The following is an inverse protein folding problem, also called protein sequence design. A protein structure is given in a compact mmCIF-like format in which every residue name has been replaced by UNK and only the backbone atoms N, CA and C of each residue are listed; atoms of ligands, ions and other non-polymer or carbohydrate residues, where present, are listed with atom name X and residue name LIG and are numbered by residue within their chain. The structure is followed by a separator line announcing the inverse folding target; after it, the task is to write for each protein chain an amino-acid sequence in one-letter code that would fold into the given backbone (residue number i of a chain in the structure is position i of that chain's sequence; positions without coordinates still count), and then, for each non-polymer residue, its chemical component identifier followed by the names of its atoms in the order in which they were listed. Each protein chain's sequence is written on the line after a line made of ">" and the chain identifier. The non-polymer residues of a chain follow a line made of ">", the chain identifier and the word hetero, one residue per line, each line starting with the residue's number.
data_IF_435976647587
#
_entry.id   IF_435976647587
#
_cell.length_a   1.000
_cell.length_b   1.000
_cell.length_c   1.000
_cell.angle_alpha   90.00
_cell.angle_beta   90.00
_cell.angle_gamma   90.00
#
_symmetry.space_group_name_H-M   'P 1'
#
loop_
_entity.id
_entity.type
_entity.pdbx_description
1 polymer ?
#
# COMPACT_ATOMS: atom_id res chain seq x y z
N UNK A 1 14.17 17.38 0.76
CA UNK A 1 13.78 16.64 1.47
C UNK A 1 13.51 15.12 0.84
N UNK A 2 12.92 14.26 1.78
CA UNK A 2 12.57 13.39 1.31
C UNK A 2 11.20 12.73 1.26
N UNK A 3 10.76 12.49 0.25
CA UNK A 3 9.32 12.20 -0.18
C UNK A 3 9.13 10.72 -0.79
N UNK A 4 7.65 10.03 -0.90
CA UNK A 4 7.68 8.97 -0.68
C UNK A 4 8.00 9.05 -2.67
N UNK A 5 8.22 10.07 -3.31
CA UNK A 5 8.85 9.94 -4.73
C UNK A 5 9.95 9.32 -4.93
N UNK A 6 10.91 9.54 -4.10
CA UNK A 6 12.36 8.94 -3.66
C UNK A 6 12.64 7.24 -3.47
N UNK A 7 11.55 6.44 -3.42
CA UNK A 7 11.22 5.57 -3.17
C UNK A 7 11.06 4.37 -4.61
N UNK A 8 12.14 3.64 -4.78
CA UNK A 8 11.80 2.33 -5.69
C UNK A 8 11.78 1.24 -5.19
N UNK A 9 11.04 0.58 -5.45
CA UNK A 9 10.69 -1.42 -4.48
C UNK A 9 10.42 -2.24 -6.05
N UNK A 10 10.86 -3.56 -5.78
CA UNK A 10 10.75 -4.48 -6.65
C UNK A 10 9.64 -4.88 -6.88
N UNK A 11 8.75 -5.04 -8.03
CA UNK A 11 7.09 -5.61 -8.40
C UNK A 11 7.33 -7.04 -7.83
N UNK A 12 6.02 -7.25 -7.94
CA UNK A 12 5.73 -8.97 -7.78
C UNK A 12 6.43 -9.50 -9.37
N UNK A 13 6.55 -9.38 -10.05
CA UNK A 13 6.76 -9.30 -11.71
C UNK A 13 8.34 -9.16 -11.69
N UNK A 14 9.11 -8.78 -10.81
CA UNK A 14 10.88 -8.00 -10.88
C UNK A 14 10.77 -7.24 -11.23
N UNK A 15 10.24 -6.38 -12.35
CA UNK A 15 10.48 -5.10 -12.82
C UNK A 15 10.82 -4.11 -11.53
N UNK A 16 11.21 -2.88 -11.74
CA UNK A 16 11.32 -2.07 -10.35
C UNK A 16 9.79 -1.45 -10.59
N UNK A 17 9.54 -0.78 -9.47
CA UNK A 17 8.30 0.26 -9.24
C UNK A 17 9.25 1.17 -8.88
N UNK A 18 9.15 2.39 -9.60
CA UNK A 18 10.01 3.65 -9.62
C UNK A 18 9.06 5.07 -9.16
N UNK A 19 8.42 5.07 -7.74
CA UNK A 19 7.71 5.51 -7.08
C UNK A 19 8.00 7.23 -7.79
N UNK A 20 9.21 7.26 -8.35
CA UNK A 20 9.54 8.86 -9.00
C UNK A 20 8.19 9.20 -10.40
N UNK A 21 8.14 7.66 -11.19
CA UNK A 21 7.16 8.10 -12.07
C UNK A 21 5.76 8.43 -11.49
N UNK A 22 5.45 8.51 -10.33
CA UNK A 22 4.24 9.18 -10.01
C UNK A 22 3.83 10.45 -9.10
N UNK A 23 5.54 11.00 -9.38
CA UNK A 23 5.39 12.24 -8.96
C UNK A 23 4.12 13.04 -9.06
N UNK A 24 3.94 13.62 -8.78
CA UNK A 24 2.50 14.76 -8.36
C UNK A 24 1.03 13.95 -8.11
N UNK A 25 1.06 12.56 -8.20
CA UNK A 25 -0.03 11.51 -8.06
C UNK A 25 -0.34 11.45 -6.55
N UNK A 26 -1.52 11.35 -6.09
CA UNK A 26 -1.48 10.13 -4.59
C UNK A 26 -1.19 8.86 -4.80
N UNK A 27 -1.11 8.51 -3.76
CA UNK A 27 -0.57 6.66 -3.70
C UNK A 27 -1.41 6.16 -2.34
N UNK A 28 -2.06 5.31 -2.65
CA UNK A 28 -1.93 4.55 -0.84
C UNK A 28 -1.21 3.00 -1.38
N UNK A 29 -0.44 3.50 0.05
CA UNK A 29 0.22 2.20 0.44
C UNK A 29 -0.50 1.37 1.12
N UNK A 30 -0.58 0.34 1.08
CA UNK A 30 -0.88 -1.11 2.10
C UNK A 30 0.02 -2.34 2.09
N UNK A 31 0.31 -2.53 3.14
CA UNK A 31 1.31 -3.68 3.46
C UNK A 31 0.10 -4.98 3.46
N UNK A 32 0.01 -6.00 2.75
CA UNK A 32 -0.63 -6.84 2.41
C UNK A 32 -0.49 -8.33 2.73
N UNK A 33 -1.43 -8.99 3.27
CA UNK A 33 -0.83 -11.05 3.17
C UNK A 33 -2.07 -11.17 2.76
N UNK A 34 -1.91 -12.74 1.97
CA UNK A 34 -3.09 -13.74 1.53
C UNK A 34 -4.06 -14.70 2.79
N UNK A 35 -3.19 -14.78 3.75
CA UNK A 35 -3.98 -15.79 4.76
C UNK A 35 -3.96 -14.71 6.28
N UNK A 36 -4.19 -13.22 6.59
CA UNK A 36 -5.30 -12.90 7.50
C UNK A 36 -6.32 -12.90 7.59
N UNK A 37 -7.13 -12.56 8.66
CA UNK A 37 -8.38 -12.42 8.58
C UNK A 37 -8.74 -11.03 7.65
N UNK A 38 -7.63 -10.02 7.65
CA UNK A 38 -8.05 -9.13 6.90
C UNK A 38 -7.91 -9.08 5.41
N UNK A 39 -7.72 -10.05 4.54
CA UNK A 39 -7.55 -10.65 3.60
C UNK A 39 -8.49 -10.13 2.45
N UNK A 40 -9.84 -9.84 3.22
CA UNK A 40 -11.12 -9.71 2.51
C UNK A 40 -11.00 -8.14 2.02
N UNK A 41 -10.47 -7.17 2.69
CA UNK A 41 -9.98 -5.98 1.85
C UNK A 41 -8.93 -5.38 1.11
N UNK A 42 -8.70 -6.71 -0.14
CA UNK A 42 -8.13 -6.42 -0.75
C UNK A 42 -9.64 -6.00 -2.14
N UNK A 43 -10.72 -6.46 -1.75
CA UNK A 43 -11.74 -6.34 -2.37
C UNK A 43 -11.95 -4.59 -2.56
N UNK A 44 -11.85 -4.05 -1.40
CA UNK A 44 -12.46 -2.73 -0.76
C UNK A 44 -11.15 -1.76 -1.62
N UNK A 45 -10.00 -2.34 -1.55
CA UNK A 45 -8.62 -1.53 -2.15
C UNK A 45 -8.58 -1.79 -3.91
N UNK A 46 -9.24 -2.29 -4.15
CA UNK A 46 -9.67 -2.71 -5.81
C UNK A 46 -10.60 -1.84 -6.25
N UNK A 47 -11.94 -1.79 -5.22
CA UNK A 47 -12.38 -0.79 -5.81
C UNK A 47 -12.32 0.30 -5.56
N UNK A 48 -11.33 1.12 -4.41
CA UNK A 48 -10.54 2.77 -4.64
C UNK A 48 -9.84 2.82 -5.92
N UNK A 49 -8.95 2.01 -6.62
CA UNK A 49 -8.46 1.51 -7.62
C UNK A 49 -8.91 1.66 -8.82
N UNK A 50 -10.26 1.17 -9.16
CA UNK A 50 -11.03 1.29 -10.22
C UNK A 50 -11.80 2.43 -10.05
N UNK A 51 -11.87 2.91 -8.89
CA UNK A 51 -13.00 4.58 -8.84
C UNK A 51 -11.81 5.75 -9.56
N UNK A 52 -10.91 5.58 -8.59
CA UNK A 52 -9.90 6.49 -8.69
C UNK A 52 -8.44 6.47 -9.47
N UNK A 53 -8.21 5.84 -10.46
CA UNK A 53 -7.28 5.28 -10.92
C UNK A 53 -6.72 6.43 -12.01
N UNK A 54 -8.18 7.11 -12.62
CA UNK A 54 -8.28 7.71 -13.99
C UNK A 54 -8.28 9.03 -13.41
N UNK A 55 -8.51 9.25 -11.88
CA UNK A 55 -7.93 10.80 -11.30
C UNK A 55 -7.29 10.55 -10.55
N UNK A 56 -6.09 10.06 -11.23
CA UNK A 56 -4.62 10.00 -10.89
C UNK A 56 -3.76 9.18 -9.49
N UNK A 57 -4.75 8.07 -8.87
CA UNK A 57 -4.45 7.54 -7.71
C UNK A 57 -3.92 6.11 -8.24
N UNK A 58 -2.98 6.42 -7.15
CA UNK A 58 -2.45 4.72 -7.88
C UNK A 58 -2.12 3.92 -6.06
N UNK A 59 -3.09 2.67 -6.01
CA UNK A 59 -3.42 1.89 -4.71
C UNK A 59 -2.10 0.62 -5.18
N UNK A 60 -0.59 0.86 -4.19
CA UNK A 60 0.42 0.08 -4.29
C UNK A 60 0.14 -1.07 -3.04
N UNK A 61 0.08 -2.36 -3.26
CA UNK A 61 0.24 -3.18 -2.34
C UNK A 61 1.64 -3.94 -2.23
N UNK A 62 1.89 -3.76 -0.64
CA UNK A 62 3.32 -4.45 -0.43
C UNK A 62 3.27 -5.67 0.32
N UNK A 63 3.06 -6.83 -0.33
CA UNK A 63 2.96 -7.91 0.74
C UNK A 63 4.27 -8.45 1.82
N UNK A 64 3.92 -8.95 3.07
CA UNK A 64 5.22 -9.17 3.53
C UNK A 64 4.60 -10.23 4.49
N UNK A 65 5.64 -11.14 5.43
CA UNK A 65 5.40 -12.00 5.99
C UNK A 65 5.95 -11.52 7.48
N UNK A 66 5.66 -10.05 7.53
CA UNK A 66 6.39 -9.71 8.81
C UNK A 66 4.72 -9.74 10.12
N UNK A 67 3.68 -10.32 9.11
CA UNK A 67 2.87 -10.15 10.83
C UNK A 67 2.18 -11.76 10.67
N UNK A 68 2.33 -12.68 12.00
CA UNK A 68 1.87 -13.72 11.68
C UNK A 68 2.56 -15.00 10.58
N UNK A 69 3.72 -14.41 9.85
CA UNK A 69 4.00 -15.16 8.85
C UNK A 69 2.40 -15.56 7.73
N UNK A 70 1.35 -14.86 7.77
CA UNK A 70 0.40 -15.03 6.55
C UNK A 70 0.83 -14.13 5.47
N UNK A 71 1.96 -14.21 4.71
CA UNK A 71 2.33 -14.67 3.64
C UNK A 71 3.66 -15.33 3.20
N UNK A 72 2.89 -16.48 3.14
CA UNK A 72 4.40 -17.22 3.32
C UNK A 72 4.86 -17.56 1.51
N UNK A 73 3.98 -17.55 0.88
CA UNK A 73 3.28 -17.85 -0.32
C UNK A 73 5.22 -17.22 -1.38
N UNK A 74 5.73 -17.71 -2.31
CA UNK A 74 6.39 -16.41 -3.42
C UNK A 74 5.53 -16.12 -4.27
N UNK A 75 6.62 -14.86 -5.06
CA UNK A 75 5.83 -14.20 -5.78
C UNK A 75 4.59 -14.64 -7.14
N UNK A 76 5.37 -16.00 -7.73
CA UNK A 76 3.71 -16.81 -8.40
C UNK A 76 2.40 -17.02 -7.78
N UNK A 77 2.72 -17.38 -6.40
CA UNK A 77 1.34 -18.00 -5.64
C UNK A 77 0.59 -16.56 -5.15
N UNK A 78 1.86 -15.82 -4.74
CA UNK A 78 0.74 -14.55 -4.53
C UNK A 78 0.04 -13.76 -5.50
N UNK A 79 0.41 -13.26 -6.26
CA UNK A 79 -0.61 -13.20 -7.71
C UNK A 79 -1.60 -13.65 -8.25
N UNK A 80 -0.76 -14.76 -8.44
CA UNK A 80 -2.13 -16.16 -8.22
C UNK A 80 -3.31 -15.86 -7.52
N UNK A 81 -3.17 -15.87 -6.15
CA UNK A 81 -3.88 -15.64 -5.08
C UNK A 81 -5.01 -14.35 -5.08
N UNK A 82 -3.97 -13.07 -5.89
CA UNK A 82 -4.95 -11.66 -5.53
C UNK A 82 -5.58 -11.97 -6.91
N UNK A 83 -5.37 -12.43 -8.14
CA UNK A 83 -6.46 -12.87 -9.19
C UNK A 83 -7.12 -13.56 -9.19
N UNK A 84 -7.21 -14.45 -8.39
CA UNK A 84 -8.05 -15.37 -8.79
C UNK A 84 -9.33 -15.11 -7.86
N UNK A 85 -8.75 -14.37 -6.63
CA UNK A 85 -9.86 -14.34 -5.57
C UNK A 85 -10.41 -12.93 -5.32
N UNK A 86 -9.63 -11.85 -5.88
CA UNK A 86 -9.99 -10.91 -5.82
C UNK A 86 -9.75 -9.91 -7.23
N UNK A 87 -9.39 -10.29 -8.56
CA UNK A 87 -9.59 -9.73 -9.56
C UNK A 87 -8.48 -8.36 -9.41
N UNK A 88 -7.10 -8.40 -8.69
CA UNK A 88 -6.40 -7.35 -8.76
C UNK A 88 -5.69 -7.11 -9.65
N UNK A 89 -5.91 -6.11 -9.93
CA UNK A 89 -5.21 -5.17 -11.22
C UNK A 89 -4.40 -3.88 -10.61
N UNK A 90 -4.21 -3.25 -9.45
CA UNK A 90 -3.62 -2.40 -8.75
C UNK A 90 -2.04 -2.64 -8.36
N UNK A 91 -1.08 -2.09 -8.99
CA UNK A 91 0.65 -2.50 -8.48
C UNK A 91 0.61 -3.29 -7.20
N UNK A 92 1.51 -4.64 -7.53
CA UNK A 92 1.95 -5.53 -6.18
C UNK A 92 3.53 -5.28 -6.38
N UNK A 93 3.77 -4.84 -4.99
CA UNK A 93 5.30 -4.87 -4.43
C UNK A 93 5.63 -6.41 -4.30
N UNK A 94 7.16 -7.05 -4.64
CA UNK A 94 7.91 -8.56 -4.58
C UNK A 94 7.33 -8.37 -2.87
N UNK A 95 7.37 -9.41 -2.35
CA UNK A 95 7.34 -9.95 -0.76
C UNK A 95 8.89 -9.14 0.18
N UNK A 96 8.09 -7.98 1.13
CA UNK A 96 9.40 -7.69 2.07
C UNK A 96 8.96 -7.36 3.06
N UNK A 97 9.89 -7.34 3.53
CA UNK A 97 10.31 -6.68 5.64
C UNK A 97 9.50 -4.99 5.47
N UNK A 98 8.83 -4.88 6.56
CA UNK A 98 7.56 -3.65 6.51
C UNK A 98 8.00 -2.89 7.82
N UNK A 99 9.19 -4.09 8.86
CA UNK A 99 9.14 -3.35 9.74
C UNK A 99 10.45 -3.78 10.31
N UNK A 100 10.93 -3.72 11.71
CA UNK A 100 12.21 -4.05 12.25
C UNK A 100 13.89 -3.18 11.53
N UNK A 101 14.97 -3.87 11.59
CA UNK A 101 15.61 -3.15 11.01
C UNK A 101 16.34 -3.65 9.63
N UNK A 102 15.58 -4.68 8.92
CA UNK A 102 15.43 -5.38 7.85
C UNK A 102 14.51 -4.41 6.95
N UNK A 103 13.30 -3.73 7.16
CA UNK A 103 12.18 -3.22 6.65
C UNK A 103 13.09 -1.95 5.50
N UNK A 104 11.77 -2.26 4.54
CA UNK A 104 12.39 -1.30 3.35
C UNK A 104 12.44 0.21 3.47
N UNK A 105 13.11 1.08 2.83
CA UNK A 105 13.70 2.05 3.24
C UNK A 105 11.60 2.96 3.26
N UNK A 106 11.40 2.77 2.21
CA UNK A 106 9.84 3.20 2.32
C UNK A 106 9.40 3.11 3.45
N UNK A 107 9.27 1.65 3.93
CA UNK A 107 8.20 1.73 5.35
C UNK A 107 9.41 2.00 6.57
N UNK A 108 10.72 2.79 6.49
CA UNK A 108 11.32 3.34 7.85
C UNK A 108 10.67 4.94 7.12
N UNK A 109 10.58 5.45 6.46
CA UNK A 109 10.02 6.59 6.22
C UNK A 109 8.41 6.74 6.96
N UNK A 110 7.85 6.07 6.19
CA UNK A 110 6.81 5.82 6.40
C UNK A 110 6.76 5.88 7.99
N UNK A 111 7.16 5.22 8.76
CA UNK A 111 7.33 4.80 9.96
C UNK A 111 7.47 6.53 10.72
N UNK A 112 8.50 6.40 9.99
CA UNK A 112 9.26 7.91 10.44
C UNK A 112 8.27 9.58 10.48
N UNK A 113 7.57 9.50 8.99
CA UNK A 113 6.64 10.38 8.94
C UNK A 113 5.42 10.36 9.72
N UNK A 114 5.19 9.41 10.00
CA UNK A 114 3.66 9.07 10.61
C UNK A 114 3.84 9.14 12.48
N UNK A 115 5.26 8.79 12.85
CA UNK A 115 5.52 8.52 14.03
C UNK A 115 5.05 7.57 14.79
N UNK A 116 5.59 6.83 15.88
CA UNK A 116 5.56 5.39 16.59
C UNK A 116 4.26 4.76 16.30
N UNK A 117 3.06 5.91 16.11
CA UNK A 117 1.58 4.98 16.17
C UNK A 117 1.50 4.12 14.98
N UNK A 118 1.83 5.05 13.63
CA UNK A 118 1.93 4.80 12.47
C UNK A 118 2.03 4.04 11.79
N UNK A 119 3.34 3.11 12.37
CA UNK A 119 4.18 2.38 11.97
C UNK A 119 3.17 0.79 12.18
N UNK A 120 3.65 0.09 11.15
CA UNK A 120 2.73 -0.98 10.80
C UNK A 120 2.83 -1.95 11.96
N UNK A 121 1.83 -2.51 12.49
CA UNK A 121 1.84 -3.32 13.66
C UNK A 121 0.96 -5.13 12.96
N UNK A 122 0.19 -4.59 12.33
CA UNK A 122 -0.43 -5.94 11.41
C UNK A 122 -0.69 -5.54 10.18
N UNK A 123 -0.93 -7.01 9.23
CA UNK A 123 -1.39 -6.22 7.72
C UNK A 123 -2.25 -5.24 7.72
N UNK A 124 -2.39 -4.64 6.49
CA UNK A 124 -3.76 -3.80 5.97
C UNK A 124 -3.26 -2.65 6.61
N UNK A 125 -2.83 -1.98 7.18
CA UNK A 125 -2.35 -0.47 7.44
C UNK A 125 -1.97 -0.09 6.10
N UNK A 126 -2.93 1.19 6.02
CA UNK A 126 -2.83 1.86 5.09
C UNK A 126 -2.27 3.24 5.27
N UNK A 127 -1.43 3.88 4.57
CA UNK A 127 -1.02 5.00 4.05
C UNK A 127 -0.94 5.79 3.02
N UNK A 128 -1.79 6.93 2.73
CA UNK A 128 -1.75 7.87 2.21
C UNK A 128 -1.38 8.85 1.77
N UNK A 129 -0.17 9.21 0.54
CA UNK A 129 0.66 9.83 0.31
C UNK A 129 -0.43 10.83 -0.76
N UNK A 130 -0.09 12.28 -0.23
CA UNK A 130 -0.77 13.67 -1.15
C UNK A 130 0.52 13.77 -2.39
N UNK A 131 -0.32 14.45 -3.32
CA UNK A 131 0.13 14.81 -4.34
C UNK A 131 1.58 15.54 -4.39
N UNK A 132 2.20 15.91 -3.07
CA UNK A 132 3.34 16.40 -3.29
C UNK A 132 4.60 15.44 -2.60
N UNK A 133 3.90 14.35 -2.17
CA UNK A 133 4.73 13.44 -2.02
C UNK A 133 4.71 13.12 -0.61
N UNK A 134 4.22 13.91 0.40
CA UNK A 134 4.47 13.38 2.01
C UNK A 134 3.07 12.88 2.23
N UNK A 135 2.97 12.19 3.77
CA UNK A 135 2.18 11.38 4.19
C UNK A 135 1.31 12.16 4.88
N UNK A 136 -0.14 12.40 4.24
CA UNK A 136 -1.04 12.62 4.20
C UNK A 136 -2.12 12.43 5.63
N UNK A 137 -2.02 10.82 5.66
CA UNK A 137 -3.04 10.02 6.72
C UNK A 137 -2.67 8.69 6.66
N UNK A 138 -3.04 8.02 7.77
CA UNK A 138 -3.05 6.48 7.57
C UNK A 138 -3.81 6.17 8.12
N UNK A 139 -4.01 4.85 8.19
CA UNK A 139 -5.28 3.72 8.97
C UNK A 139 -5.12 2.64 9.71
N UNK A 140 -5.08 1.87 10.41
CA UNK A 140 -4.93 0.71 11.23
C UNK A 140 -5.57 -0.18 10.46
N UNK A 141 -5.42 -1.72 10.41
CA UNK A 141 -5.59 -2.85 9.88
C UNK A 141 -7.28 -3.00 9.47
N UNK A 142 -7.82 -2.17 11.12
CA UNK A 142 -9.43 -2.56 11.33
C UNK A 142 -10.12 -1.47 10.64
N UNK A 143 -9.72 -0.74 10.18
CA UNK A 143 -10.17 0.19 9.19
C UNK A 143 -10.33 0.18 7.72
N UNK A 144 -11.64 -0.10 7.49
CA UNK A 144 -11.78 -0.71 5.96
C UNK A 144 -11.54 -0.05 4.61
N UNK A 145 -10.91 -0.20 3.73
CA UNK A 145 -10.54 0.73 2.53
C UNK A 145 -11.93 1.33 2.02
N UNK A 146 -12.96 0.63 2.04
CA UNK A 146 -14.06 0.94 1.31
C UNK A 146 -15.45 2.54 2.70
N UNK A 147 -14.41 2.25 4.22
CA UNK A 147 -14.82 3.21 5.00
C UNK A 147 -14.83 4.67 4.59
N UNK A 148 -16.02 4.99 4.77
CA UNK A 148 -16.17 6.78 4.95
C UNK A 148 -14.77 7.46 4.89
N UNK A 149 -14.06 7.11 5.71
CA UNK A 149 -12.89 8.00 6.56
C UNK A 149 -11.86 7.24 5.93
N UNK A 150 -11.73 6.45 4.97
CA UNK A 150 -10.63 5.89 3.53
C UNK A 150 -11.10 6.62 2.72
N UNK A 151 -12.70 6.72 1.94
CA UNK A 151 -12.90 7.49 0.62
C UNK A 151 -12.97 8.65 0.80
N UNK A 152 -13.58 9.15 2.21
CA UNK A 152 -13.30 11.08 2.27
C UNK A 152 -12.13 11.23 2.00
N UNK A 153 -10.83 10.67 2.32
CA UNK A 153 -9.12 11.33 2.55
C UNK A 153 -8.53 10.65 0.79
N UNK A 154 -9.04 9.92 0.61
CA UNK A 154 -8.76 9.91 -0.72
C UNK A 154 -9.12 10.48 -1.82
N UNK A 155 -10.64 10.78 -1.94
CA UNK A 155 -11.08 11.94 -2.30
C UNK A 155 -10.27 13.79 -2.34
N UNK A 156 -10.26 13.73 -1.01
CA UNK A 156 -9.58 14.84 -0.87
C UNK A 156 -8.17 15.03 -1.49
N UNK A 157 -7.35 13.88 -1.13
CA UNK A 157 -6.02 13.93 -2.00
C UNK A 157 -6.35 13.82 -3.02
N UNK A 158 -7.21 13.36 -3.93
CA UNK A 158 -7.13 13.43 -5.32
C UNK A 158 -7.65 14.64 -6.09
N UNK A 159 -8.30 15.33 -5.30
CA UNK A 159 -8.90 16.78 -5.68
C UNK A 159 -7.80 17.91 -5.33
N UNK A 160 -6.94 17.49 -4.75
CA UNK A 160 -6.34 18.90 -3.81
C UNK A 160 -4.96 18.77 -4.59
N UNK A 161 -5.28 19.38 -5.88
CA UNK A 161 -4.28 20.25 -6.96
C UNK A 161 -3.07 21.06 -6.29
#
# INVERSE_FOLDING_TARGET
>A
MTCAYDFTLPALSGEPIDLSSLRGKPILIVNTASKCGFTPQYEGLQGLWTTWRSHDLTVLGVPSNDFGAQEPGNAQEIGAFCERNYHVTFPLAAKCHVRGPQATPLFRWLAQQGGFLARPRWNFYKYLIGRDGTLVNWFMSITPPESRRVRMAVERAVMDH
#
